data_IF_599776679534
#
_entry.id   IF_599776679534
#
_cell.length_a   1.000
_cell.length_b   1.000
_cell.length_c   1.000
_cell.angle_alpha   90.00
_cell.angle_beta   90.00
_cell.angle_gamma   90.00
#
_symmetry.space_group_name_H-M   'P 1'
#
loop_
_entity.id
_entity.type
_entity.pdbx_description
1 polymer ?
#
# COMPACT_ATOMS: atom_id res chain seq x y z
N UNK A 1 5.65 -16.79 -2.45
CA UNK A 1 5.50 -16.40 -3.88
C UNK A 1 4.05 -16.55 -4.21
N UNK A 2 3.12 -17.84 -4.31
CA UNK A 2 2.07 -18.08 -4.79
C UNK A 2 0.65 -16.59 -4.81
N UNK A 3 0.68 -16.32 -3.49
CA UNK A 3 0.28 -15.34 -3.10
C UNK A 3 0.31 -14.26 -3.89
N UNK A 4 1.31 -13.21 -4.32
CA UNK A 4 1.60 -12.26 -4.60
C UNK A 4 1.53 -12.53 -6.48
N UNK A 5 2.00 -13.94 -6.99
CA UNK A 5 1.59 -14.41 -8.25
C UNK A 5 -0.35 -13.86 -8.79
N UNK A 6 -1.23 -14.03 -7.63
CA UNK A 6 -2.25 -14.06 -7.42
C UNK A 6 -2.77 -12.31 -7.22
N UNK A 7 -2.08 -11.95 -7.03
CA UNK A 7 -1.93 -10.48 -6.88
C UNK A 7 -2.25 -9.62 -8.38
N UNK A 8 -0.87 -9.99 -9.08
CA UNK A 8 -0.64 -10.06 -10.35
C UNK A 8 -2.18 -10.26 -11.27
N UNK A 9 -2.65 -11.47 -11.25
CA UNK A 9 -3.55 -11.71 -12.13
C UNK A 9 -5.21 -10.57 -12.16
N UNK A 10 -4.99 -9.77 -10.58
CA UNK A 10 -5.78 -8.68 -10.51
C UNK A 10 -5.73 -7.27 -10.59
N UNK A 11 -4.15 -7.34 -10.64
CA UNK A 11 -3.92 -5.49 -11.20
C UNK A 11 -3.69 -5.42 -12.68
N UNK A 12 -4.84 -4.20 -12.47
CA UNK A 12 -4.69 -3.74 -14.06
C UNK A 12 -3.20 -3.24 -14.75
N UNK A 13 -2.59 -2.84 -14.27
CA UNK A 13 -1.45 -2.59 -14.57
C UNK A 13 -0.23 -3.42 -13.99
N UNK A 14 0.11 -4.57 -14.34
CA UNK A 14 1.40 -5.14 -13.43
C UNK A 14 2.69 -4.69 -13.44
N UNK A 15 2.94 -4.29 -14.71
CA UNK A 15 4.49 -3.50 -14.52
C UNK A 15 4.50 -2.39 -13.14
N UNK A 16 3.77 -1.50 -13.41
CA UNK A 16 3.62 0.13 -12.60
C UNK A 16 3.38 -0.46 -10.76
N UNK A 17 2.57 -1.44 -11.18
CA UNK A 17 2.87 -2.06 -9.42
C UNK A 17 3.75 -2.99 -9.31
N UNK A 18 4.42 -3.58 -9.86
CA UNK A 18 5.81 -4.00 -9.90
C UNK A 18 6.85 -2.67 -9.24
N UNK A 19 6.96 -1.16 -9.94
CA UNK A 19 7.40 -0.35 -10.02
C UNK A 19 6.95 -0.04 -8.36
N UNK A 20 6.04 0.26 -8.42
CA UNK A 20 5.81 0.89 -6.97
C UNK A 20 5.73 0.32 -5.92
N UNK A 21 5.46 -1.35 -6.11
CA UNK A 21 5.62 -2.53 -5.12
C UNK A 21 7.09 -2.28 -4.44
N UNK A 22 8.37 -2.27 -5.72
CA UNK A 22 9.57 -2.19 -5.47
C UNK A 22 9.93 -0.88 -4.53
N UNK A 23 9.65 -0.02 -5.06
CA UNK A 23 9.44 1.21 -4.78
C UNK A 23 8.98 1.56 -2.77
N UNK A 24 8.11 1.30 -2.65
CA UNK A 24 7.15 1.19 -1.17
C UNK A 24 7.97 0.13 -0.34
N UNK A 25 8.57 -1.15 -0.90
CA UNK A 25 9.32 -2.16 -0.30
C UNK A 25 10.96 -1.68 -0.17
N UNK A 26 11.42 -0.63 -1.00
CA UNK A 26 12.63 -1.02 -0.56
C UNK A 26 12.53 0.64 0.59
N UNK A 27 11.52 1.62 0.40
CA UNK A 27 11.49 2.39 1.34
C UNK A 27 11.12 1.48 2.43
N UNK A 28 10.49 0.95 2.75
CA UNK A 28 9.76 0.32 4.16
C UNK A 28 11.09 -0.38 4.68
N UNK A 29 12.16 -1.23 3.94
CA UNK A 29 13.11 -1.49 3.95
C UNK A 29 14.50 -0.72 4.74
N UNK A 30 14.44 0.60 4.08
CA UNK A 30 15.33 1.45 4.55
C UNK A 30 15.17 2.11 5.49
N UNK A 31 13.72 2.37 6.03
CA UNK A 31 13.27 3.13 7.07
C UNK A 31 12.70 2.12 8.29
N UNK A 32 13.29 0.62 8.48
CA UNK A 32 12.83 0.13 9.54
C UNK A 32 11.40 -0.84 9.30
N UNK A 33 10.70 -0.47 8.43
CA UNK A 33 9.72 -0.99 8.83
C UNK A 33 8.30 -2.00 7.75
N UNK A 34 10.23 -2.60 7.15
CA UNK A 34 10.03 -4.11 6.73
C UNK A 34 10.59 -5.48 7.66
N UNK A 35 9.24 -6.22 7.93
CA UNK A 35 9.20 -7.21 8.83
C UNK A 35 8.49 -7.68 9.43
N UNK A 36 7.89 -9.10 9.18
CA UNK A 36 6.16 -9.86 9.64
C UNK A 36 6.84 -10.06 11.61
N UNK A 37 8.03 -10.63 11.59
CA UNK A 37 8.70 -11.16 12.87
C UNK A 37 8.59 -9.90 13.34
N UNK A 38 9.01 -8.67 13.04
CA UNK A 38 9.29 -7.64 14.16
C UNK A 38 7.80 -6.73 14.04
N UNK A 39 6.86 -7.65 13.75
CA UNK A 39 5.55 -6.34 13.76
C UNK A 39 4.96 -5.63 12.75
N UNK A 40 6.41 -5.75 11.93
CA UNK A 40 6.17 -4.44 10.66
C UNK A 40 5.42 -4.86 9.65
N UNK A 41 5.19 -4.35 8.10
CA UNK A 41 4.33 -4.48 7.20
C UNK A 41 5.49 -5.93 6.53
N UNK A 42 4.62 -7.32 6.56
CA UNK A 42 5.42 -8.03 5.13
C UNK A 42 5.40 -7.60 3.46
N UNK A 43 5.96 -8.54 3.01
CA UNK A 43 6.17 -7.89 1.50
C UNK A 43 4.70 -8.08 0.52
N UNK A 44 3.53 -8.97 1.36
CA UNK A 44 2.63 -9.26 1.17
C UNK A 44 1.64 -8.10 0.74
N UNK A 45 1.43 -7.90 2.51
CA UNK A 45 0.80 -7.02 3.18
C UNK A 45 1.38 -5.69 2.16
N UNK A 46 2.27 -5.00 1.47
CA UNK A 46 2.75 -3.98 1.17
C UNK A 46 1.92 -4.32 -0.38
N UNK A 47 2.36 -5.54 -0.84
CA UNK A 47 1.17 -6.24 -2.31
C UNK A 47 0.24 -5.65 -2.08
N UNK A 48 -0.66 -5.57 -1.32
CA UNK A 48 -1.79 -6.06 -0.94
C UNK A 48 -2.17 -4.09 -0.99
N UNK A 49 -1.61 -3.40 -0.41
CA UNK A 49 -1.90 -1.89 -0.27
C UNK A 49 -1.52 -0.99 -1.75
N UNK A 50 -0.25 -1.58 -2.12
CA UNK A 50 -0.22 -1.20 -3.27
C UNK A 50 -1.02 -1.52 -4.75
N UNK A 51 -1.49 -2.49 -4.53
CA UNK A 51 -2.41 -3.03 -5.71
C UNK A 51 -3.89 -2.23 -5.52
N UNK A 52 -4.32 -2.52 -4.18
CA UNK A 52 -5.39 -1.12 -3.98
C UNK A 52 -4.90 0.32 -4.82
N UNK A 53 -3.66 0.89 -4.71
CA UNK A 53 -3.35 2.13 -5.19
C UNK A 53 -3.96 2.26 -6.69
N UNK A 54 -2.95 1.07 -7.07
CA UNK A 54 -3.07 0.74 -8.69
C UNK A 54 -4.83 0.55 -9.19
N UNK A 55 -5.59 -0.11 -8.56
CA UNK A 55 -6.39 -0.60 -8.33
C UNK A 55 -7.64 0.99 -8.38
N UNK A 56 -6.95 1.79 -7.44
CA UNK A 56 -8.18 3.12 -7.19
C UNK A 56 -7.50 4.35 -8.40
N UNK A 57 -6.28 4.23 -8.58
CA UNK A 57 -6.53 5.61 -9.39
C UNK A 57 -5.56 5.66 -10.84
N UNK A 58 -5.06 4.59 -11.15
CA UNK A 58 -4.97 3.88 -12.50
C UNK A 58 -6.31 3.85 -13.60
N UNK A 59 -5.83 4.29 -14.45
CA UNK A 59 -7.07 3.78 -15.95
C UNK A 59 -6.93 2.35 -15.98
N UNK A 60 -8.28 1.66 -16.35
CA UNK A 60 -8.05 0.12 -16.75
C UNK A 60 -7.11 0.98 -18.38
N UNK A 61 -6.16 -0.26 -18.15
CA UNK A 61 -4.84 0.18 -19.39
C UNK A 61 -5.51 -0.77 -20.55
N UNK A 62 -5.39 -0.17 -21.72
CA UNK A 62 -6.26 -1.08 -23.01
C UNK A 62 -4.85 -1.56 -23.50
N UNK A 63 -4.12 -1.02 -23.65
CA UNK A 63 -2.66 -1.70 -24.84
C UNK A 63 -1.17 -1.54 -23.82
N UNK A 64 -0.75 -2.26 -23.81
CA UNK A 64 0.57 -1.99 -23.58
C UNK A 64 1.83 -1.02 -23.98
N UNK A 65 1.62 -0.67 -24.89
CA UNK A 65 1.98 0.40 -25.35
C UNK A 65 1.52 2.14 -24.59
N UNK A 66 0.41 2.01 -23.64
CA UNK A 66 0.61 3.06 -22.60
C UNK A 66 1.27 3.46 -21.69
N UNK A 67 2.51 2.16 -21.49
CA UNK A 67 3.47 1.85 -20.59
C UNK A 67 4.32 3.04 -20.61
N UNK A 68 4.99 2.94 -22.40
CA UNK A 68 5.89 3.94 -22.68
C UNK A 68 5.16 5.69 -22.77
N UNK A 69 4.36 5.74 -21.96
CA UNK A 69 3.59 7.07 -21.79
C UNK A 69 3.57 7.52 -20.37
N UNK A 70 3.75 6.43 -19.08
CA UNK A 70 3.92 6.41 -18.05
C UNK A 70 4.56 7.72 -17.34
N UNK A 71 4.69 8.70 -17.34
CA UNK A 71 5.45 9.90 -16.82
C UNK A 71 5.54 9.57 -15.17
N UNK A 72 6.99 10.63 -14.90
CA UNK A 72 7.55 10.87 -13.66
C UNK A 72 6.33 11.14 -12.78
N UNK A 73 6.16 12.07 -12.76
CA UNK A 73 4.54 13.03 -12.49
C UNK A 73 3.45 12.02 -11.68
N UNK A 74 3.20 10.91 -13.35
CA UNK A 74 2.09 10.22 -12.62
C UNK A 74 2.60 8.83 -11.71
N UNK A 75 3.74 8.46 -11.72
CA UNK A 75 4.21 7.61 -10.89
C UNK A 75 4.61 8.41 -9.11
N UNK A 76 5.02 9.60 -9.30
CA UNK A 76 5.10 10.34 -8.20
C UNK A 76 3.68 10.47 -7.61
N UNK A 77 2.57 11.10 -8.32
CA UNK A 77 1.24 11.30 -8.05
C UNK A 77 1.39 9.97 -7.33
N UNK A 78 0.86 8.21 -7.89
CA UNK A 78 0.79 7.34 -7.45
C UNK A 78 1.31 7.02 -5.96
N UNK A 79 2.96 7.64 -5.89
CA UNK A 79 3.49 7.56 -4.50
C UNK A 79 3.03 7.85 -3.58
N UNK A 80 2.20 9.13 -3.42
CA UNK A 80 2.03 10.46 -2.86
C UNK A 80 0.47 9.79 -2.41
N UNK A 81 -0.31 9.02 -3.35
CA UNK A 81 -1.77 8.48 -3.22
C UNK A 81 -1.73 6.91 -2.16
N UNK A 82 -0.80 6.65 -1.99
CA UNK A 82 0.13 5.55 -1.48
C UNK A 82 -0.25 5.95 0.00
N UNK A 83 0.84 7.29 0.23
CA UNK A 83 1.03 7.26 1.60
C UNK A 83 0.10 8.00 2.54
N UNK A 84 -0.58 9.02 1.11
CA UNK A 84 -2.39 9.38 1.70
C UNK A 84 -3.18 8.63 2.05
N UNK A 85 -3.49 7.81 1.20
CA UNK A 85 -4.52 6.78 1.60
C UNK A 85 -4.28 6.34 3.29
N UNK A 86 -2.73 5.87 2.96
CA UNK A 86 -2.83 5.20 4.20
C UNK A 86 -1.93 5.35 5.35
N UNK A 87 -1.75 6.66 5.54
CA UNK A 87 -1.68 7.61 6.53
C UNK A 87 -3.12 8.24 7.37
N UNK A 88 -4.08 8.29 6.49
CA UNK A 88 -5.28 8.92 7.21
C UNK A 88 -5.98 7.29 7.18
N UNK A 89 -6.08 6.56 6.70
CA UNK A 89 -6.74 5.07 7.43
C UNK A 89 -7.11 5.06 8.76
N UNK A 90 -8.24 4.52 8.83
CA UNK A 90 -8.57 4.29 10.43
C UNK A 90 -7.84 2.86 10.85
N UNK A 91 -6.91 2.72 11.32
CA UNK A 91 -6.43 1.27 11.06
C UNK A 91 -6.97 0.59 12.72
N UNK A 92 -7.50 1.76 13.58
CA UNK A 92 -7.98 1.13 14.97
C UNK A 92 -8.98 0.60 14.71
N UNK A 93 -9.90 0.61 14.05
CA UNK A 93 -11.65 0.67 13.76
C UNK A 93 -11.82 -0.38 12.07
N UNK A 94 -11.19 -0.15 11.48
CA UNK A 94 -11.34 -0.72 10.22
C UNK A 94 -10.16 -1.60 9.89
N UNK A 95 -11.12 -3.05 8.95
CA UNK A 95 -10.11 -3.42 8.29
C UNK A 95 -9.98 -3.03 6.99
N UNK A 96 -8.43 -3.22 6.31
CA UNK A 96 -8.25 -2.95 5.02
C UNK A 96 -8.15 -4.19 3.99
N UNK A 97 -9.32 -3.92 3.21
CA UNK A 97 -9.53 -5.09 2.09
C UNK A 97 -9.31 -4.55 0.77
N UNK A 98 -9.27 -5.26 -0.05
CA UNK A 98 -8.40 -4.98 -1.26
C UNK A 98 -10.22 -4.93 -2.20
N UNK A 99 -11.17 -6.08 -1.40
CA UNK A 99 -12.20 -6.31 -2.51
C UNK A 99 -13.27 -6.26 -1.38
N UNK A 100 -13.60 -5.02 -0.70
CA UNK A 100 -14.72 -4.59 0.56
C UNK A 100 -15.71 -5.35 0.28
N UNK A 101 -16.60 -4.92 -0.80
CA UNK A 101 -17.93 -5.76 -0.89
C UNK A 101 -17.69 -7.59 -0.85
N UNK A 102 -17.01 -8.04 -1.64
CA UNK A 102 -16.94 -9.80 -1.91
C UNK A 102 -16.18 -9.50 -0.40
N UNK A 103 -15.56 -9.38 -0.06
CA UNK A 103 -15.11 -9.59 1.82
C UNK A 103 -16.50 -9.59 2.78
N UNK A 104 -16.75 -8.87 2.55
CA UNK A 104 -18.16 -8.15 3.83
C UNK A 104 -19.28 -9.82 3.70
N UNK A 105 -18.97 -9.55 1.88
CA UNK A 105 -20.25 -10.98 1.54
C UNK A 105 -19.96 -12.07 2.19
N UNK A 106 -18.99 -12.58 2.31
CA UNK A 106 -18.10 -13.84 2.48
C UNK A 106 -17.88 -14.01 4.03
N UNK A 107 -17.93 -13.01 4.81
CA UNK A 107 -17.79 -12.47 6.12
C UNK A 107 -18.56 -12.17 7.04
N UNK A 108 -20.19 -12.15 6.94
CA UNK A 108 -20.85 -11.57 7.46
C UNK A 108 -20.69 -11.28 9.20
N UNK A 109 -20.08 -12.59 9.55
CA UNK A 109 -20.10 -12.24 11.04
C UNK A 109 -18.88 -11.17 11.81
N UNK A 110 -17.92 -10.47 11.25
CA UNK A 110 -17.03 -9.87 11.56
C UNK A 110 -17.41 -8.43 12.04
N UNK A 111 -18.94 -8.33 11.16
CA UNK A 111 -19.43 -7.08 11.71
C UNK A 111 -19.72 -6.72 13.10
N UNK A 112 -19.28 -7.93 14.24
CA UNK A 112 -19.00 -7.40 15.59
C UNK A 112 -17.94 -6.86 16.00
N UNK A 113 -17.31 -6.12 15.75
CA UNK A 113 -16.30 -4.98 16.25
C UNK A 113 -15.22 -5.58 17.77
N UNK A 114 -16.52 -5.99 18.36
CA UNK A 114 -16.07 -6.46 19.67
C UNK A 114 -14.67 -7.45 20.34
N UNK A 115 -14.63 -8.08 19.56
CA UNK A 115 -13.63 -9.40 19.21
C UNK A 115 -12.41 -9.03 18.54
N UNK A 116 -12.11 -7.90 17.96
CA UNK A 116 -11.01 -8.11 16.87
C UNK A 116 -9.67 -6.97 17.87
N UNK A 117 -9.25 -7.50 18.17
CA UNK A 117 -7.69 -6.56 18.96
C UNK A 117 -6.88 -6.78 18.13
N UNK A 118 -6.72 -7.00 17.02
CA UNK A 118 -5.70 -6.89 15.70
C UNK A 118 -5.41 -5.31 15.96
N UNK A 119 -4.04 -4.19 16.19
CA UNK A 119 -3.99 -2.98 15.72
C UNK A 119 -3.89 -2.67 14.27
N UNK A 120 -3.30 -4.03 13.52
CA UNK A 120 -3.73 -3.57 11.63
C UNK A 120 -4.05 -4.71 11.20
N UNK A 121 -4.95 -4.05 10.65
CA UNK A 121 -5.89 -5.41 9.71
C UNK A 121 -5.52 -5.02 8.48
N UNK A 122 -5.19 -5.83 7.65
CA UNK A 122 -5.19 -5.69 6.23
C UNK A 122 -5.13 -7.22 5.54
N UNK A 123 -6.27 -7.58 5.00
CA UNK A 123 -7.05 -8.79 4.84
C UNK A 123 -6.60 -8.95 3.67
N UNK A 124 -6.07 -10.38 4.05
CA UNK A 124 -5.51 -11.25 2.26
C UNK A 124 -7.27 -10.82 1.23
N UNK A 125 -6.98 -11.26 -0.15
CA UNK A 125 -8.21 -10.86 -0.72
C UNK A 125 -8.33 -12.26 -1.44
N UNK A 126 -7.42 -13.17 -1.09
CA UNK A 126 -8.35 -14.57 -1.35
C UNK A 126 -8.25 -15.66 0.10
N UNK A 127 -9.11 -16.65 -0.05
CA UNK A 127 -9.30 -17.59 0.56
C UNK A 127 -7.88 -18.14 1.63
N UNK A 128 -7.70 -18.19 2.71
CA UNK A 128 -8.64 -18.28 3.64
C UNK A 128 -9.42 -16.42 4.05
N UNK A 129 -8.18 -16.06 3.63
CA UNK A 129 -8.64 -14.06 3.66
C UNK A 129 -7.97 -13.75 5.16
N UNK A 130 -7.11 -14.41 5.41
CA UNK A 130 -6.23 -14.36 6.78
C UNK A 130 -5.72 -12.66 6.98
N UNK A 131 -5.43 -11.63 8.30
CA UNK A 131 -5.01 -10.29 8.35
C UNK A 131 -3.57 -11.31 8.14
N UNK A 132 -3.28 -10.10 7.04
CA UNK A 132 -1.28 -9.89 6.61
C UNK A 132 -0.63 -9.31 7.82
N UNK A 133 -1.41 -8.65 8.81
CA UNK A 133 -0.79 -7.80 9.46
C UNK A 133 -1.01 -8.16 11.11
N UNK A 134 -1.48 -8.99 11.49
CA UNK A 134 -1.44 -10.03 12.82
C UNK A 134 -0.27 -9.79 13.90
N UNK A 135 0.93 -9.76 13.08
CA UNK A 135 1.44 -9.52 14.36
C UNK A 135 1.91 -8.04 14.79
N UNK A 136 1.27 -6.69 14.15
CA UNK A 136 1.37 -5.60 14.36
C UNK A 136 0.70 -5.47 15.26
N UNK A 137 1.63 -4.73 16.60
CA UNK A 137 1.23 -4.12 17.85
C UNK A 137 0.45 -2.82 17.99
N UNK A 138 -0.18 -1.94 18.86
CA UNK A 138 -0.27 -0.75 18.70
C UNK A 138 0.64 0.55 18.52
N UNK A 139 2.06 0.45 19.31
CA UNK A 139 3.18 0.96 19.03
C UNK A 139 3.66 0.92 17.85
N UNK A 140 4.10 -0.36 17.06
CA UNK A 140 4.55 -0.49 15.69
C UNK A 140 3.79 -0.01 14.38
N UNK A 141 2.14 -0.49 14.77
CA UNK A 141 1.07 0.80 14.03
C UNK A 141 1.17 2.06 13.98
N UNK A 142 1.64 2.81 14.88
CA UNK A 142 1.56 4.50 14.86
C UNK A 142 2.94 4.37 14.87
N UNK A 143 3.98 3.70 14.89
CA UNK A 143 5.10 4.13 13.56
C UNK A 143 5.14 4.35 12.27
N UNK A 144 4.53 2.96 11.89
CA UNK A 144 4.09 2.96 10.55
C UNK A 144 3.42 4.12 9.91
N UNK A 145 2.23 4.75 10.97
CA UNK A 145 1.38 5.51 10.39
C UNK A 145 2.57 6.84 10.45
N UNK A 146 3.10 7.48 11.63
CA UNK A 146 3.94 8.10 11.44
C UNK A 146 4.82 8.64 10.75
N UNK A 147 5.41 7.13 10.13
CA UNK A 147 6.44 7.29 8.46
C UNK A 147 5.38 7.53 7.49
N UNK A 148 4.40 6.89 7.60
CA UNK A 148 3.96 7.24 5.97
C UNK A 148 3.60 8.98 6.29
N UNK A 149 3.04 9.56 7.17
CA UNK A 149 2.35 10.85 7.51
C UNK A 149 3.91 11.85 7.35
N UNK A 150 5.05 11.37 7.58
CA UNK A 150 6.15 12.18 7.55
C UNK A 150 6.61 12.10 5.73
N UNK A 151 6.42 11.04 5.52
CA UNK A 151 6.59 10.90 3.87
C UNK A 151 5.77 11.74 2.87
N UNK A 152 4.21 11.76 3.48
CA UNK A 152 3.13 12.51 2.58
C UNK A 152 4.05 13.70 3.11
N UNK A 153 4.35 14.22 4.19
CA UNK A 153 4.38 16.16 4.33
C UNK A 153 5.66 16.37 3.17
N UNK A 154 6.70 15.07 3.26
CA UNK A 154 7.71 15.50 2.23
C UNK A 154 7.23 15.59 0.64
N UNK A 155 6.32 15.13 0.30
CA UNK A 155 6.12 14.75 -0.81
C UNK A 155 4.82 15.50 -1.42
N UNK A 156 4.00 16.24 -0.14
CA UNK A 156 3.04 17.48 -0.37
C UNK A 156 4.16 18.48 -0.77
N UNK A 157 5.13 18.42 0.19
CA UNK A 157 6.20 19.83 -0.01
C UNK A 157 6.88 20.04 -1.47
N UNK A 158 7.51 18.71 -1.95
CA UNK A 158 7.82 18.46 -3.46
C UNK A 158 6.76 18.61 -4.69
N UNK A 159 5.68 18.33 -4.33
CA UNK A 159 4.82 18.41 -5.54
C UNK A 159 4.64 20.37 -6.07
N UNK A 160 5.12 20.98 -5.37
CA UNK A 160 5.03 22.34 -5.87
C UNK A 160 5.87 23.07 -7.35
N UNK A 161 7.07 21.89 -7.24
CA UNK A 161 8.26 22.14 -7.72
C UNK A 161 8.21 21.32 -8.71
N UNK A 162 9.02 21.21 -9.76
CA UNK A 162 9.24 20.57 -11.53
C UNK A 162 9.62 19.34 -11.24
N UNK A 163 8.90 18.31 -12.59
CA UNK A 163 9.08 17.16 -12.72
C UNK A 163 10.78 16.56 -12.61
N UNK A 164 11.56 17.63 -13.05
CA UNK A 164 12.98 16.69 -12.38
C UNK A 164 13.30 17.03 -10.61
N UNK A 165 12.87 17.61 -10.11
CA UNK A 165 12.75 17.64 -8.42
C UNK A 165 11.57 17.11 -8.00
N UNK A 166 10.73 16.50 -8.47
CA UNK A 166 9.95 15.33 -8.17
C UNK A 166 10.87 14.11 -8.04
N UNK A 167 11.61 13.74 -9.26
CA UNK A 167 12.38 12.74 -9.38
C UNK A 167 13.40 12.71 -8.35
N UNK A 168 14.11 13.65 -8.01
CA UNK A 168 15.47 13.83 -6.93
C UNK A 168 14.32 13.13 -5.51
N UNK A 169 13.15 14.21 -5.59
CA UNK A 169 12.48 14.08 -4.09
C UNK A 169 12.09 12.48 -3.90
N UNK A 170 12.02 11.73 -5.12
CA UNK A 170 11.73 10.09 -4.72
C UNK A 170 13.07 9.58 -4.04
N UNK A 171 14.27 10.17 -4.70
CA UNK A 171 15.41 9.17 -4.62
C UNK A 171 15.67 9.54 -2.74
N UNK A 172 15.29 11.14 -2.46
CA UNK A 172 15.54 11.45 -1.28
C UNK A 172 14.56 10.44 -0.51
N UNK A 173 13.44 10.34 -0.82
CA UNK A 173 12.47 9.23 0.15
C UNK A 173 13.11 7.71 0.44
N UNK A 174 14.22 7.85 -0.31
CA UNK A 174 15.13 6.44 -0.26
C UNK A 174 16.08 6.43 0.51
N UNK A 175 16.65 7.70 1.07
CA UNK A 175 17.92 7.69 1.51
C UNK A 175 17.64 7.74 3.07
#
# INVERSE_FOLDING_TARGET
>A
VHDIERLLTYVRCPPIFQYLLTYIRTWAQHVGLYGQVYGYLCGYSLAILCAYICHTYLPPMKSLSSIEQFSIDEFFSLVQQFFSTFANFNWSSQAFCLYPKTYKQLNPLEKSSVHNRDSMRIISPSPPYNNTGRSTINSMRDLIIQSFQRVLQLLDTINTISSEDKLNGLKQILE
#
